data_IF_499354689502
#
_entry.id   IF_499354689502
#
_cell.length_a   1.000
_cell.length_b   1.000
_cell.length_c   1.000
_cell.angle_alpha   90.00
_cell.angle_beta   90.00
_cell.angle_gamma   90.00
#
_symmetry.space_group_name_H-M   'P 1'
#
loop_
_entity.id
_entity.type
_entity.pdbx_description
1 polymer ?
#
# COMPACT_ATOMS: atom_id res chain seq x y z
N UNK A 1 -4.99 -10.09 30.36
CA UNK A 1 -5.18 -10.85 29.24
C UNK A 1 -6.51 -11.25 29.10
N UNK A 2 -6.53 -10.18 27.74
CA UNK A 2 -8.14 -10.29 27.04
C UNK A 2 -8.27 -11.45 25.93
N UNK A 3 -8.47 -11.94 25.84
CA UNK A 3 -9.04 -13.13 25.30
C UNK A 3 -9.77 -12.44 23.53
N UNK A 4 -9.21 -12.97 22.41
CA UNK A 4 -10.06 -12.22 21.34
C UNK A 4 -11.14 -12.82 21.25
N UNK A 5 -11.71 -11.85 21.22
CA UNK A 5 -13.52 -11.71 20.65
C UNK A 5 -13.44 -12.08 19.17
N UNK A 6 -13.61 -14.33 19.32
CA UNK A 6 -14.08 -14.24 17.63
C UNK A 6 -15.30 -13.55 17.20
N UNK A 7 -15.14 -12.97 16.03
CA UNK A 7 -16.17 -12.27 15.33
C UNK A 7 -16.87 -13.26 14.88
N UNK A 8 -18.17 -13.53 15.41
CA UNK A 8 -19.51 -14.18 14.52
C UNK A 8 -19.48 -13.94 13.05
N UNK A 9 -19.03 -14.98 12.09
CA UNK A 9 -19.04 -14.39 10.80
C UNK A 9 -20.73 -14.86 10.18
N UNK A 10 -21.69 -14.16 11.17
CA UNK A 10 -23.01 -14.03 10.57
C UNK A 10 -22.38 -13.46 9.66
N UNK A 11 -23.15 -13.26 8.06
CA UNK A 11 -23.27 -12.23 6.87
C UNK A 11 -24.13 -11.39 7.82
N UNK A 12 -23.62 -10.14 7.66
CA UNK A 12 -24.73 -8.93 7.65
C UNK A 12 -25.79 -8.66 6.86
N UNK A 13 -27.08 -8.64 6.98
CA UNK A 13 -28.15 -8.80 5.74
C UNK A 13 -27.37 -7.27 5.32
N UNK A 14 -27.28 -7.46 3.83
CA UNK A 14 -27.18 -5.92 3.09
C UNK A 14 -28.89 -5.28 2.98
N UNK A 15 -28.32 -4.29 3.03
CA UNK A 15 -29.52 -3.09 2.51
C UNK A 15 -30.27 -3.17 1.49
N UNK A 16 -31.10 -3.46 1.23
CA UNK A 16 -32.00 -3.66 -0.41
C UNK A 16 -31.42 -2.23 -1.24
N UNK A 17 -31.17 -0.86 -0.62
CA UNK A 17 -30.82 0.17 -1.31
C UNK A 17 -29.27 0.77 -0.94
N UNK A 18 -28.49 1.11 -1.90
CA UNK A 18 -27.31 2.16 -0.95
C UNK A 18 -27.29 2.80 -2.29
N UNK A 19 -27.07 4.31 -1.71
CA UNK A 19 -26.89 5.49 -2.65
C UNK A 19 -25.22 5.60 -3.21
N UNK A 20 -24.51 4.72 -2.40
CA UNK A 20 -22.84 4.64 -3.03
C UNK A 20 -22.38 3.47 -2.41
N UNK A 21 -22.16 2.62 -3.31
CA UNK A 21 -21.36 1.15 -2.98
C UNK A 21 -19.50 1.60 -3.51
N UNK A 22 -19.18 0.76 -2.55
CA UNK A 22 -17.19 0.71 -2.16
C UNK A 22 -16.87 -0.46 -2.20
N UNK A 23 -16.20 -1.11 -3.19
CA UNK A 23 -15.94 -2.53 -3.01
C UNK A 23 -14.15 -2.33 -2.64
N UNK A 24 -13.62 -3.17 -1.51
CA UNK A 24 -12.72 -3.37 -0.97
C UNK A 24 -12.79 -1.94 0.17
N UNK A 25 -12.47 -3.05 1.44
CA UNK A 25 -12.12 -1.76 2.39
C UNK A 25 -10.50 -1.79 2.63
N UNK A 26 -9.82 -1.61 1.64
CA UNK A 26 -8.82 -0.90 2.38
C UNK A 26 -8.27 0.52 2.30
N UNK A 27 -7.02 0.91 2.64
CA UNK A 27 -6.79 2.13 2.63
C UNK A 27 -7.91 3.36 1.84
N UNK A 28 -7.54 3.07 0.70
CA UNK A 28 -8.96 3.85 -0.32
C UNK A 28 -9.96 3.83 0.10
N UNK A 29 -10.72 2.53 -0.14
CA UNK A 29 -12.10 2.89 0.32
C UNK A 29 -12.31 2.78 2.01
N UNK A 30 -11.92 2.76 2.41
CA UNK A 30 -12.00 3.31 3.77
C UNK A 30 -12.09 4.47 4.29
N UNK A 31 -10.87 5.17 3.34
CA UNK A 31 -10.81 6.87 3.39
C UNK A 31 -12.26 7.48 2.62
N UNK A 32 -12.74 6.62 1.70
CA UNK A 32 -13.45 7.27 0.65
C UNK A 32 -14.93 7.25 1.76
N UNK A 33 -14.83 6.24 2.12
CA UNK A 33 -16.25 5.92 3.02
C UNK A 33 -15.96 7.05 4.17
N UNK A 34 -15.23 7.48 5.06
CA UNK A 34 -15.13 8.47 6.27
C UNK A 34 -15.42 9.53 5.42
N UNK A 35 -14.86 9.96 4.72
CA UNK A 35 -15.34 11.00 3.82
C UNK A 35 -17.09 11.41 3.66
N UNK A 36 -17.00 10.14 2.71
CA UNK A 36 -18.37 10.33 2.71
C UNK A 36 -19.62 10.49 4.03
N UNK A 37 -19.21 9.61 5.04
CA UNK A 37 -19.91 10.07 6.26
C UNK A 37 -19.71 11.00 6.67
N UNK A 38 -19.14 12.44 6.53
CA UNK A 38 -18.17 13.37 7.33
C UNK A 38 -19.00 14.21 6.36
N UNK A 39 -19.26 14.10 4.96
CA UNK A 39 -19.74 15.10 4.41
C UNK A 39 -21.82 15.01 4.87
N UNK A 40 -21.95 14.19 5.17
CA UNK A 40 -23.31 14.11 5.90
C UNK A 40 -24.03 12.50 4.88
N UNK A 41 -23.01 11.79 4.27
CA UNK A 41 -23.63 10.70 3.48
C UNK A 41 -24.01 9.79 4.57
N UNK A 42 -25.14 8.82 4.61
CA UNK A 42 -25.64 7.81 5.42
C UNK A 42 -25.78 6.79 4.89
N UNK A 43 -26.12 6.39 2.96
CA UNK A 43 -26.15 5.49 2.48
C UNK A 43 -25.33 4.87 1.72
N UNK A 44 -24.20 4.99 2.44
CA UNK A 44 -23.06 4.30 2.43
C UNK A 44 -22.81 2.97 2.34
N UNK A 45 -22.28 1.92 1.41
CA UNK A 45 -22.20 0.64 1.49
C UNK A 45 -21.04 0.44 1.46
N UNK A 46 -19.85 -0.64 2.02
CA UNK A 46 -18.50 -0.74 2.01
C UNK A 46 -18.49 -2.50 2.26
N UNK A 47 -18.35 -2.76 0.89
CA UNK A 47 -18.20 -4.24 0.92
C UNK A 47 -16.54 -4.66 0.88
N UNK A 48 -16.01 -5.69 1.50
CA UNK A 48 -14.90 -6.48 1.28
C UNK A 48 -15.10 -7.92 1.63
N UNK A 49 -14.28 -8.87 0.61
CA UNK A 49 -14.32 -9.75 0.42
C UNK A 49 -13.54 -11.18 1.49
N UNK A 50 -12.43 -10.05 2.13
CA UNK A 50 -11.71 -10.61 2.65
C UNK A 50 -12.26 -10.42 4.86
N UNK A 51 -11.83 -11.56 5.74
CA UNK A 51 -12.55 -11.81 6.54
C UNK A 51 -12.60 -10.29 7.93
N UNK A 52 -11.36 -9.59 7.49
CA UNK A 52 -11.25 -8.15 7.77
C UNK A 52 -10.70 -7.26 6.93
N UNK A 53 -11.25 -5.75 7.39
CA UNK A 53 -10.69 -4.54 6.31
C UNK A 53 -9.12 -4.10 6.71
N UNK A 54 -8.57 -3.61 5.60
CA UNK A 54 -7.25 -3.38 5.92
C UNK A 54 -6.84 -2.94 4.36
N UNK A 55 -6.85 -4.36 3.59
CA UNK A 55 -6.40 -4.62 2.30
C UNK A 55 -4.92 -5.20 2.66
N UNK A 56 -3.67 -4.37 2.04
CA UNK A 56 -2.61 -4.11 2.23
C UNK A 56 -1.94 -3.98 3.46
N UNK A 57 -2.70 -3.05 4.16
CA UNK A 57 -2.68 -2.16 5.40
C UNK A 57 -2.95 -3.28 6.45
N UNK A 58 -3.14 -4.68 6.24
CA UNK A 58 -3.09 -5.34 7.48
C UNK A 58 -2.27 -5.71 8.26
N UNK A 59 -2.12 -5.83 9.26
CA UNK A 59 -1.10 -6.66 10.24
C UNK A 59 -1.41 -7.92 10.41
N UNK A 60 -0.45 -8.91 10.80
CA UNK A 60 -0.81 -10.45 11.60
C UNK A 60 0.19 -10.16 12.33
N UNK A 61 -0.50 -11.13 13.74
CA UNK A 61 0.15 -11.70 14.50
C UNK A 61 0.41 -13.19 14.74
N UNK A 62 1.80 -13.62 14.89
CA UNK A 62 1.83 -15.33 14.72
C UNK A 62 3.26 -15.22 15.99
N UNK A 63 3.26 -16.46 16.48
CA UNK A 63 4.40 -16.43 17.73
C UNK A 63 5.01 -15.32 18.46
N UNK A 64 4.19 -14.22 18.75
CA UNK A 64 4.44 -13.13 19.06
C UNK A 64 5.33 -11.91 18.60
N UNK A 65 5.37 -12.58 17.22
CA UNK A 65 6.13 -11.21 16.00
C UNK A 65 4.68 -10.73 15.29
N UNK A 66 5.05 -9.31 14.89
CA UNK A 66 3.82 -8.68 14.27
C UNK A 66 4.15 -8.37 12.99
N UNK A 67 3.57 -9.28 12.00
CA UNK A 67 4.00 -9.08 10.51
C UNK A 67 2.91 -8.45 9.74
N UNK A 68 3.79 -7.40 8.97
CA UNK A 68 2.84 -6.71 7.84
C UNK A 68 2.65 -7.72 6.75
N UNK A 69 1.42 -7.11 6.33
CA UNK A 69 1.26 -7.90 4.80
C UNK A 69 2.03 -7.12 3.81
N UNK A 70 2.14 -6.25 3.22
CA UNK A 70 3.81 -5.67 2.86
C UNK A 70 3.86 -4.59 4.13
N UNK A 71 5.53 -4.37 3.69
CA UNK A 71 6.02 -3.26 4.30
C UNK A 71 5.38 -1.92 3.98
N UNK A 72 5.10 -0.97 5.06
CA UNK A 72 4.35 0.32 4.62
C UNK A 72 4.69 1.37 5.26
N UNK A 73 5.66 2.28 4.48
CA UNK A 73 5.66 3.93 5.18
C UNK A 73 5.00 4.78 4.32
N UNK A 74 4.34 5.83 5.60
CA UNK A 74 3.95 7.07 5.06
C UNK A 74 4.46 7.93 4.67
N UNK A 75 4.68 8.19 3.15
CA UNK A 75 4.96 8.93 2.78
C UNK A 75 3.98 10.55 1.40
N UNK A 76 3.99 11.79 1.72
CA UNK A 76 3.39 12.56 1.14
C UNK A 76 3.91 13.86 1.52
N UNK A 77 3.73 14.62 0.38
CA UNK A 77 3.82 16.12 -0.19
C UNK A 77 2.36 16.83 0.08
N UNK A 78 1.40 15.79 0.45
CA UNK A 78 0.28 16.28 0.30
C UNK A 78 -0.31 16.82 1.50
N UNK A 79 -0.63 17.77 1.94
CA UNK A 79 -0.88 18.70 2.95
C UNK A 79 -2.65 17.83 3.62
N UNK A 80 -3.23 17.90 2.97
CA UNK A 80 -4.69 16.69 3.18
C UNK A 80 -4.62 15.60 4.20
N UNK A 81 -3.81 14.97 3.44
CA UNK A 81 -3.35 13.46 3.76
C UNK A 81 -2.52 13.47 4.88
N UNK A 82 -1.61 14.18 4.98
CA UNK A 82 -1.13 14.28 5.94
C UNK A 82 -1.41 14.91 7.25
N UNK A 83 -2.91 15.67 7.53
CA UNK A 83 -3.41 16.26 8.67
C UNK A 83 -4.48 14.44 8.68
N UNK A 84 -4.71 14.22 7.33
CA UNK A 84 -5.81 12.94 8.05
C UNK A 84 -5.28 11.78 8.49
N UNK A 85 -3.81 11.61 8.11
CA UNK A 85 -3.18 10.29 8.80
C UNK A 85 -2.90 10.97 10.18
N UNK A 86 -1.69 11.91 10.51
CA UNK A 86 -1.77 12.73 11.76
C UNK A 86 -3.16 12.23 12.94
N UNK A 87 -4.27 12.91 12.64
CA UNK A 87 -5.30 12.93 13.13
C UNK A 87 -5.97 11.02 13.47
N UNK A 88 -5.34 10.31 12.79
CA UNK A 88 -6.17 9.06 13.06
C UNK A 88 -4.91 8.15 13.97
N UNK A 89 -3.83 8.35 13.30
CA UNK A 89 -2.12 7.58 14.01
C UNK A 89 -1.74 8.19 15.10
N UNK A 90 -2.35 9.62 15.35
CA UNK A 90 -1.69 10.53 16.25
C UNK A 90 0.04 11.15 16.25
N UNK A 91 0.86 11.49 17.18
CA UNK A 91 2.05 11.65 17.01
C UNK A 91 2.99 10.81 16.15
N UNK A 92 3.38 11.14 14.81
CA UNK A 92 4.44 9.94 13.78
C UNK A 92 5.98 10.20 14.25
N UNK A 93 6.42 9.38 14.89
CA UNK A 93 7.95 9.54 14.36
C UNK A 93 8.39 9.41 12.98
N UNK A 94 9.30 10.16 12.33
CA UNK A 94 10.07 10.12 11.17
C UNK A 94 11.45 9.32 11.46
N UNK A 95 11.76 8.52 11.01
CA UNK A 95 12.57 7.40 10.75
C UNK A 95 13.05 7.18 9.36
N UNK A 96 14.94 7.32 9.56
CA UNK A 96 15.49 7.23 8.01
C UNK A 96 15.72 5.80 7.89
N UNK A 97 14.97 4.94 7.10
CA UNK A 97 14.86 3.80 6.39
C UNK A 97 16.13 3.44 5.56
N UNK A 98 17.08 2.58 6.39
CA UNK A 98 18.01 2.05 5.05
C UNK A 98 17.61 0.81 4.13
N UNK A 99 17.39 1.22 3.23
CA UNK A 99 16.24 0.42 2.28
C UNK A 99 17.52 -0.13 1.44
N UNK A 100 17.06 -1.23 0.97
CA UNK A 100 18.31 -2.33 0.33
C UNK A 100 17.82 -3.17 -0.65
N UNK A 101 18.44 -3.63 -2.03
CA UNK A 101 17.75 -5.09 -2.76
C UNK A 101 18.93 -5.72 -2.80
N UNK A 102 18.31 -6.94 -2.22
CA UNK A 102 19.72 -8.12 -2.44
C UNK A 102 19.45 -8.64 -3.84
N UNK A 103 20.74 -8.00 -4.62
CA UNK A 103 21.52 -8.52 -5.73
C UNK A 103 22.25 -9.60 -5.66
N UNK A 104 22.10 -10.79 -6.16
CA UNK A 104 22.94 -12.02 -6.57
C UNK A 104 24.05 -12.13 -5.09
N UNK A 105 23.42 -12.00 -4.08
CA UNK A 105 23.93 -12.64 -2.73
C UNK A 105 24.91 -11.12 -2.36
N UNK A 106 24.78 -9.68 -2.82
CA UNK A 106 25.23 -9.08 -2.51
C UNK A 106 23.40 -7.61 -2.10
N UNK A 107 24.25 -6.73 -1.19
CA UNK A 107 23.21 -5.60 -0.92
C UNK A 107 23.77 -4.50 -1.35
N UNK A 108 22.41 -3.73 -2.26
CA UNK A 108 22.24 -2.48 -3.23
C UNK A 108 21.78 -1.45 -2.70
N UNK A 109 21.94 -0.19 -2.08
CA UNK A 109 21.03 0.44 -1.81
C UNK A 109 19.85 0.66 -2.52
N UNK A 110 18.64 1.19 -1.98
CA UNK A 110 17.25 1.99 -2.47
C UNK A 110 17.38 2.95 -2.96
N UNK A 111 17.07 4.06 -3.71
CA UNK A 111 16.03 2.73 -4.90
C UNK A 111 17.58 2.00 -5.96
N UNK A 112 17.38 1.29 -6.52
CA UNK A 112 17.74 0.14 -7.24
C UNK A 112 18.98 1.08 -8.44
N UNK A 113 18.01 1.83 -9.07
CA UNK A 113 18.21 2.63 -10.37
C UNK A 113 19.13 3.67 -10.07
N UNK A 114 19.20 3.89 -9.14
CA UNK A 114 20.22 4.98 -8.68
C UNK A 114 21.42 4.26 -8.07
N UNK A 115 21.64 3.40 -7.83
CA UNK A 115 22.80 2.50 -6.70
C UNK A 115 23.34 1.82 -8.09
N UNK A 116 22.81 1.52 -8.98
CA UNK A 116 23.68 0.65 -10.17
C UNK A 116 25.05 0.39 -10.60
N UNK A 117 25.55 1.58 -9.71
CA UNK A 117 26.82 1.98 -9.66
C UNK A 117 27.94 0.76 -8.64
N UNK A 118 27.00 0.72 -7.41
CA UNK A 118 27.03 -0.38 -7.25
C UNK A 118 26.93 -2.29 -7.40
N UNK A 119 26.96 -2.61 -8.78
CA UNK A 119 26.84 -3.60 -8.94
C UNK A 119 28.01 -4.15 -9.93
N UNK A 120 28.52 -5.62 -9.95
CA UNK A 120 29.24 -5.64 -11.04
C UNK A 120 29.56 -4.91 -12.27
N UNK A 121 30.74 -4.84 -12.91
CA UNK A 121 31.05 -3.90 -14.14
C UNK A 121 29.85 -4.88 -15.13
N UNK A 122 29.72 -6.01 -15.37
CA UNK A 122 28.93 -6.94 -16.04
C UNK A 122 27.86 -6.49 -15.77
N UNK A 123 27.25 -7.09 -15.09
CA UNK A 123 25.55 -6.68 -14.41
C UNK A 123 25.34 -5.07 -14.65
N UNK A 124 26.30 -4.27 -14.40
CA UNK A 124 25.56 -2.84 -14.40
C UNK A 124 25.50 -2.94 -16.07
N UNK A 125 26.55 -3.01 -16.80
CA UNK A 125 26.71 -2.64 -18.17
C UNK A 125 25.30 -3.87 -18.84
N UNK A 126 24.58 -4.72 -18.11
CA UNK A 126 23.33 -5.25 -18.44
C UNK A 126 22.36 -4.37 -18.19
N UNK A 127 22.28 -3.45 -17.14
CA UNK A 127 21.31 -3.12 -17.02
C UNK A 127 21.13 -2.18 -17.71
N UNK A 128 22.21 -1.43 -18.09
CA UNK A 128 22.11 -0.05 -18.95
C UNK A 128 21.75 -0.87 -20.50
N UNK A 129 21.96 -1.63 -20.45
CA UNK A 129 21.95 -2.19 -22.18
C UNK A 129 20.39 -2.31 -22.05
N UNK A 130 19.90 -3.04 -21.37
CA UNK A 130 18.02 -3.65 -21.39
C UNK A 130 17.55 -2.17 -21.00
N UNK A 131 17.95 -1.67 -19.99
CA UNK A 131 17.37 0.20 -20.47
C UNK A 131 17.12 0.67 -21.59
N UNK A 132 18.03 0.68 -22.38
CA UNK A 132 18.25 1.37 -23.75
C UNK A 132 17.39 0.48 -24.60
N UNK A 133 17.88 -0.24 -24.51
CA UNK A 133 16.44 -1.46 -25.74
C UNK A 133 15.27 -1.46 -24.86
N UNK A 134 14.51 -1.56 -24.18
CA UNK A 134 13.16 -0.98 -24.00
C UNK A 134 12.90 0.62 -23.73
N UNK A 135 14.15 1.56 -23.89
CA UNK A 135 13.11 2.15 -24.08
C UNK A 135 12.81 2.92 -25.90
N UNK A 136 13.91 1.94 -26.46
CA UNK A 136 13.71 2.06 -27.91
C UNK A 136 12.31 1.43 -28.18
N UNK A 137 11.96 0.55 -27.42
CA UNK A 137 10.69 -0.48 -27.62
C UNK A 137 9.67 0.60 -27.34
N UNK A 138 9.53 1.34 -26.35
CA UNK A 138 8.48 2.43 -25.83
C UNK A 138 8.60 3.02 -26.64
N UNK A 139 9.46 3.86 -27.70
CA UNK A 139 9.52 4.71 -28.56
C UNK A 139 8.44 4.20 -30.25
N UNK A 140 8.28 3.36 -30.21
CA UNK A 140 7.67 2.69 -31.10
C UNK A 140 6.61 2.00 -30.79
N UNK A 141 6.14 1.84 -29.82
CA UNK A 141 4.73 1.59 -29.46
C UNK A 141 3.77 2.72 -29.71
N UNK A 142 2.47 2.86 -30.60
CA UNK A 142 1.66 3.97 -30.71
C UNK A 142 0.92 4.03 -29.50
N UNK A 143 0.77 5.14 -29.12
CA UNK A 143 0.33 5.78 -28.08
C UNK A 143 -1.12 5.52 -28.39
N UNK A 144 -1.77 4.88 -28.05
CA UNK A 144 -3.59 4.55 -27.55
C UNK A 144 -3.72 4.68 -26.26
N UNK A 145 -4.04 5.59 -25.97
CA UNK A 145 -4.79 5.88 -25.15
C UNK A 145 -6.24 6.56 -25.41
#
# INVERSE_FOLDING_TARGET
MMKPRAAANSPTPLPEKAGVVILGAGLTGLIAARELVRAGRRDVLLLESAPRPGGLMKTNRSGGVTIDELPHVFFTKNRRAARIFRGLCGPASAHAHRLGVLWKGGWVDFPFQDNIHQLSPEDRRRVLVSLLENRAGCAAAPRNL
#
